data_IF_158395955926
#
_entry.id   IF_158395955926
#
_cell.length_a   1.000
_cell.length_b   1.000
_cell.length_c   1.000
_cell.angle_alpha   90.00
_cell.angle_beta   90.00
_cell.angle_gamma   90.00
#
_symmetry.space_group_name_H-M   'P 1'
#
loop_
_entity.id
_entity.type
_entity.pdbx_description
1 polymer ?
#
# COMPACT_ATOMS: atom_id res chain seq x y z
N UNK A 1 -5.97 8.19 -0.23
CA UNK A 1 -5.61 7.23 -0.21
C UNK A 1 -3.81 7.28 -0.55
N UNK A 2 -3.33 6.33 0.00
CA UNK A 2 -2.29 6.14 -0.34
C UNK A 2 -0.99 4.84 -1.46
N UNK A 3 -0.48 5.35 -1.83
CA UNK A 3 0.37 4.40 -2.80
C UNK A 3 1.41 3.78 -2.78
N UNK A 4 2.47 3.23 -1.82
CA UNK A 4 3.92 3.13 -1.70
C UNK A 4 4.15 1.80 -3.45
N UNK A 5 5.51 2.75 -3.52
CA UNK A 5 6.06 2.13 -4.84
C UNK A 5 7.45 2.49 -4.44
N UNK A 6 8.08 1.29 -4.74
CA UNK A 6 9.60 0.26 -4.83
C UNK A 6 10.00 0.47 -5.96
N UNK A 7 11.41 1.18 -5.60
CA UNK A 7 12.37 1.09 -7.15
C UNK A 7 13.69 1.19 -7.03
N UNK A 8 14.43 0.07 -7.85
CA UNK A 8 15.88 -0.10 -7.45
C UNK A 8 16.58 0.22 -8.80
N UNK A 9 17.99 0.21 -8.49
CA UNK A 9 18.51 0.48 -9.78
C UNK A 9 18.19 0.06 -11.00
N UNK A 10 19.04 0.42 -12.21
CA UNK A 10 18.27 -0.34 -13.28
C UNK A 10 19.21 -1.45 -13.47
N UNK A 11 18.44 -2.30 -14.29
CA UNK A 11 18.75 -4.18 -14.44
C UNK A 11 20.36 -4.16 -14.74
N UNK A 12 21.05 -2.95 -15.43
CA UNK A 12 22.50 -3.14 -15.72
C UNK A 12 23.56 -3.09 -14.62
N UNK A 13 22.81 -2.61 -13.30
CA UNK A 13 23.87 -2.33 -12.10
C UNK A 13 23.38 -2.87 -11.01
N UNK A 14 22.22 -3.63 -10.85
CA UNK A 14 21.94 -5.07 -10.30
C UNK A 14 21.93 -4.35 -8.48
N UNK A 15 21.41 -5.38 -7.39
CA UNK A 15 21.36 -5.37 -6.71
C UNK A 15 22.80 -5.45 -5.72
N UNK A 16 22.89 -4.69 -4.58
CA UNK A 16 24.35 -4.33 -3.99
C UNK A 16 24.14 -4.43 -2.14
N UNK A 17 24.58 -5.02 -1.54
CA UNK A 17 24.89 -5.38 -0.55
C UNK A 17 24.34 -4.47 0.75
N UNK A 18 23.05 -4.22 1.22
CA UNK A 18 22.59 -3.18 2.08
C UNK A 18 21.60 -2.31 1.14
N UNK A 19 21.16 -3.00 0.42
CA UNK A 19 19.95 -2.44 -0.02
C UNK A 19 19.14 -2.89 0.33
N UNK A 20 17.50 -2.17 0.48
CA UNK A 20 16.32 -2.27 0.85
C UNK A 20 15.73 -3.64 0.11
N UNK A 21 15.39 -4.32 0.50
CA UNK A 21 14.95 -6.02 -0.26
C UNK A 21 13.35 -5.48 0.09
N UNK A 22 12.52 -5.52 -1.41
CA UNK A 22 11.57 -5.93 -1.69
C UNK A 22 11.03 -6.75 -2.17
N UNK A 23 9.88 -7.69 -2.19
CA UNK A 23 9.64 -8.63 -2.95
C UNK A 23 9.46 -8.53 -4.53
N UNK A 24 8.66 -7.51 -4.99
CA UNK A 24 8.72 -6.99 -6.77
C UNK A 24 9.17 -5.05 -6.68
N UNK A 25 10.15 -4.95 -6.25
CA UNK A 25 10.80 -3.34 -6.85
C UNK A 25 10.87 -3.01 -8.11
N UNK A 26 10.76 -2.25 -8.78
CA UNK A 26 10.65 -1.57 -10.47
C UNK A 26 12.13 -1.04 -10.35
N UNK A 27 12.41 -1.68 -11.53
CA UNK A 27 14.07 -1.03 -12.03
C UNK A 27 13.91 0.39 -12.65
N UNK A 28 14.64 1.12 -12.13
CA UNK A 28 14.88 2.70 -12.85
C UNK A 28 14.37 2.57 -14.53
N UNK A 29 15.17 1.80 -15.18
CA UNK A 29 15.01 1.71 -16.61
C UNK A 29 13.85 0.82 -17.35
N UNK A 30 12.97 0.61 -16.44
CA UNK A 30 11.33 0.06 -16.71
C UNK A 30 10.26 1.02 -16.66
N UNK A 31 9.32 0.84 -16.40
CA UNK A 31 8.20 1.95 -16.57
C UNK A 31 6.95 1.32 -15.52
N UNK A 32 7.31 0.02 -14.55
CA UNK A 32 6.42 -0.49 -13.72
C UNK A 32 5.01 -0.32 -13.97
N UNK A 33 4.63 -0.58 -12.71
CA UNK A 33 3.22 -0.83 -13.00
C UNK A 33 2.05 0.53 -12.52
N UNK A 34 3.53 1.57 -11.82
CA UNK A 34 2.14 2.60 -11.42
C UNK A 34 1.40 3.51 -12.28
N UNK A 35 2.06 3.87 -13.38
CA UNK A 35 1.11 4.66 -14.43
C UNK A 35 -0.24 4.29 -14.94
N UNK A 36 0.12 2.76 -14.87
CA UNK A 36 -1.32 2.01 -15.44
C UNK A 36 -2.52 2.06 -13.72
N UNK A 37 -1.94 1.80 -12.91
CA UNK A 37 -2.49 2.24 -11.51
C UNK A 37 -3.16 3.73 -11.57
N UNK A 38 -2.07 4.14 -11.28
CA UNK A 38 -2.59 5.83 -11.33
C UNK A 38 -3.62 6.21 -12.66
N UNK A 39 -3.72 5.63 -13.68
CA UNK A 39 -4.51 5.59 -14.79
C UNK A 39 -5.81 5.23 -14.32
N UNK A 40 -6.10 4.26 -13.58
CA UNK A 40 -7.16 3.18 -13.39
C UNK A 40 -8.24 4.17 -12.49
N UNK A 41 -7.17 5.12 -11.54
CA UNK A 41 -8.65 6.17 -10.58
C UNK A 41 -9.02 7.06 -11.47
N UNK A 42 -9.62 6.72 -12.80
CA UNK A 42 -10.55 7.44 -13.65
C UNK A 42 -11.91 6.54 -13.44
N UNK A 43 -11.81 5.26 -13.19
CA UNK A 43 -12.89 4.39 -13.17
C UNK A 43 -13.71 4.62 -12.02
N UNK A 44 -13.32 4.96 -10.86
CA UNK A 44 -14.56 5.20 -9.23
C UNK A 44 -15.24 6.63 -9.80
N UNK A 45 -16.11 6.41 -9.58
CA UNK A 45 -17.33 7.42 -9.69
C UNK A 45 -17.05 8.38 -8.63
N UNK A 46 -17.24 8.31 -7.18
CA UNK A 46 -16.51 8.75 -6.04
C UNK A 46 -15.17 9.58 -5.98
N UNK A 47 -14.78 10.63 -6.35
CA UNK A 47 -13.23 11.09 -6.54
C UNK A 47 -13.27 11.87 -5.51
N UNK A 48 -13.85 12.21 -4.00
CA UNK A 48 -13.77 13.11 -2.93
C UNK A 48 -11.97 12.32 -2.18
N UNK A 49 -11.05 12.26 -2.63
CA UNK A 49 -10.09 11.55 -2.23
C UNK A 49 -9.02 12.62 -2.66
N UNK A 50 -8.17 12.40 -2.24
CA UNK A 50 -6.58 12.52 -2.70
C UNK A 50 -5.78 11.59 -2.56
N UNK A 51 -5.01 11.37 -3.43
CA UNK A 51 -3.75 10.07 -3.43
C UNK A 51 -2.50 10.89 -3.52
N UNK A 52 -1.64 9.83 -2.17
CA UNK A 52 -0.19 10.53 -2.27
C UNK A 52 0.61 8.91 -2.77
N UNK A 53 1.67 9.07 -3.46
CA UNK A 53 2.38 7.94 -3.71
C UNK A 53 3.74 8.09 -3.03
N UNK A 54 3.62 7.44 -2.65
CA UNK A 54 5.01 7.26 -1.31
C UNK A 54 6.19 6.40 -2.68
N UNK A 55 7.25 7.27 -2.93
CA UNK A 55 8.67 6.97 -3.92
C UNK A 55 9.28 6.36 -2.78
N UNK A 56 9.60 4.77 -2.59
CA UNK A 56 10.98 4.02 -2.19
C UNK A 56 11.87 4.18 -2.73
N UNK A 57 12.92 4.40 -2.61
CA UNK A 57 14.23 3.63 -3.31
C UNK A 57 14.89 2.41 -2.69
N UNK A 58 15.60 1.65 -3.03
CA UNK A 58 15.72 0.79 -2.66
C UNK A 58 17.26 1.02 -2.00
N UNK A 59 17.85 2.20 -2.62
CA UNK A 59 19.59 2.49 -2.02
C UNK A 59 19.48 4.33 -2.30
N UNK A 60 19.87 4.69 -1.22
CA UNK A 60 20.83 5.81 -1.33
C UNK A 60 20.86 6.77 -2.68
N UNK A 61 21.82 5.95 -3.14
CA UNK A 61 22.44 6.54 -4.44
C UNK A 61 21.72 6.76 -5.46
N UNK A 62 19.84 6.37 -5.37
CA UNK A 62 19.05 6.65 -6.36
C UNK A 62 17.98 7.33 -5.80
N UNK A 63 18.05 8.13 -4.64
CA UNK A 63 16.82 8.24 -4.18
C UNK A 63 16.57 9.71 -5.04
N UNK A 64 17.27 10.78 -5.26
CA UNK A 64 16.47 11.77 -6.61
C UNK A 64 16.33 11.31 -7.93
N UNK A 65 16.82 10.40 -8.20
CA UNK A 65 16.80 9.17 -9.77
C UNK A 65 14.99 8.75 -8.99
N UNK A 66 14.81 8.13 -8.25
CA UNK A 66 13.53 7.66 -8.07
C UNK A 66 12.38 8.80 -7.57
N UNK A 67 12.77 9.82 -7.13
CA UNK A 67 11.89 10.74 -6.90
C UNK A 67 11.77 11.63 -8.46
N UNK A 68 12.55 11.79 -9.01
CA UNK A 68 12.71 12.74 -11.02
C UNK A 68 11.31 11.74 -10.96
N UNK A 69 11.66 9.86 -11.06
CA UNK A 69 11.29 9.10 -11.71
C UNK A 69 9.45 8.94 -11.86
N UNK A 70 9.18 9.28 -10.12
CA UNK A 70 7.59 9.02 -9.84
C UNK A 70 7.17 10.57 -9.86
N UNK A 71 7.54 11.52 -10.15
CA UNK A 71 7.16 12.98 -10.21
C UNK A 71 6.73 12.92 -12.02
N UNK A 72 7.48 12.54 -12.79
CA UNK A 72 7.08 12.26 -13.98
C UNK A 72 5.87 11.22 -14.42
N UNK A 73 6.04 10.15 -13.76
CA UNK A 73 4.73 9.42 -13.74
C UNK A 73 3.50 10.04 -13.42
N UNK A 74 3.49 10.29 -12.44
CA UNK A 74 2.24 11.33 -11.53
C UNK A 74 1.86 12.19 -12.33
N UNK A 75 3.06 13.43 -12.75
CA UNK A 75 2.90 14.79 -14.42
C UNK A 75 1.72 13.91 -15.45
N UNK A 76 2.41 12.96 -15.72
CA UNK A 76 1.48 11.67 -17.11
C UNK A 76 0.24 11.41 -16.68
N UNK A 77 0.03 10.72 -15.36
CA UNK A 77 -1.59 10.45 -14.90
C UNK A 77 -2.18 11.56 -14.53
N UNK A 78 -2.09 12.91 -13.97
CA UNK A 78 -2.52 13.71 -13.34
C UNK A 78 -3.63 14.70 -15.00
N UNK A 79 -2.93 13.90 -16.12
CA UNK A 79 -3.26 14.70 -17.19
C UNK A 79 -4.85 13.67 -17.56
N UNK A 80 -5.05 12.73 -17.36
CA UNK A 80 -6.00 11.74 -17.32
C UNK A 80 -7.00 11.34 -15.93
N UNK A 81 -6.53 11.53 -14.93
CA UNK A 81 -7.03 10.95 -13.73
C UNK A 81 -7.61 12.75 -13.25
N UNK A 82 -9.07 12.49 -12.75
CA UNK A 82 -9.24 13.23 -12.56
C UNK A 82 -9.35 13.48 -10.52
N UNK A 83 -8.50 13.22 -10.28
CA UNK A 83 -8.08 13.03 -8.32
C UNK A 83 -7.06 13.85 -8.18
N UNK A 84 -6.39 14.70 -7.33
CA UNK A 84 -5.50 15.24 -6.91
C UNK A 84 -4.19 14.26 -6.58
N UNK A 85 -3.15 13.97 -6.95
CA UNK A 85 -1.95 13.37 -6.88
C UNK A 85 -0.90 14.13 -6.64
N UNK A 86 -0.46 13.50 -5.38
CA UNK A 86 1.07 13.54 -4.97
C UNK A 86 2.15 12.95 -4.67
N UNK A 87 3.35 13.80 -4.81
CA UNK A 87 4.16 12.47 -4.42
C UNK A 87 4.77 12.71 -2.49
N UNK A 88 4.92 11.41 -2.53
CA UNK A 88 5.74 11.77 -1.12
C UNK A 88 7.02 10.75 -1.27
N UNK A 89 8.51 11.59 -1.01
CA UNK A 89 10.00 10.67 -1.25
C UNK A 89 10.78 11.40 0.03
N UNK A 90 11.98 10.99 -0.63
CA UNK A 90 12.87 11.22 0.52
C UNK A 90 13.25 12.79 0.94
N UNK A 91 13.55 13.52 0.22
CA UNK A 91 13.45 15.34 0.31
C UNK A 91 12.10 15.49 1.32
N UNK A 92 11.03 15.25 1.23
CA UNK A 92 9.86 15.50 2.09
C UNK A 92 10.28 15.02 3.49
N UNK A 93 10.62 13.38 3.53
CA UNK A 93 11.09 12.82 4.73
C UNK A 93 12.13 13.47 5.08
N UNK A 94 13.18 13.82 4.63
CA UNK A 94 14.11 14.85 5.36
C UNK A 94 13.66 15.74 5.84
N UNK A 95 12.37 16.67 5.44
CA UNK A 95 12.05 18.03 6.21
C UNK A 95 10.88 17.57 7.34
N UNK A 96 10.42 16.33 6.96
CA UNK A 96 9.88 15.44 8.42
C UNK A 96 10.54 15.71 9.60
N UNK A 97 11.72 14.76 9.33
CA UNK A 97 12.74 14.25 10.00
C UNK A 97 13.54 15.52 11.06
N UNK A 98 14.14 16.42 10.17
CA UNK A 98 14.40 17.83 10.47
C UNK A 98 13.59 18.72 11.11
N UNK A 99 11.90 18.70 10.89
CA UNK A 99 11.15 19.07 11.94
C UNK A 99 11.11 18.60 13.06
N UNK A 100 10.75 16.98 13.45
CA UNK A 100 10.76 16.18 14.55
C UNK A 100 12.14 16.58 15.25
N UNK A 101 13.35 16.37 14.81
CA UNK A 101 14.53 16.41 15.40
C UNK A 101 14.40 18.12 15.96
N UNK A 102 13.79 19.19 15.55
CA UNK A 102 13.98 20.61 15.66
C UNK A 102 13.10 20.49 17.12
N UNK A 103 12.12 19.82 17.36
CA UNK A 103 11.06 19.86 18.46
C UNK A 103 11.44 18.29 19.43
N UNK A 104 12.89 18.22 19.67
CA UNK A 104 13.43 17.17 19.91
C UNK A 104 12.40 15.84 20.27
N UNK A 105 11.95 15.49 19.19
CA UNK A 105 10.97 14.38 18.97
C UNK A 105 11.83 13.02 18.13
N UNK A 106 12.96 13.00 18.29
CA UNK A 106 14.23 12.67 17.71
C UNK A 106 13.82 10.49 17.71
N UNK A 107 12.99 10.03 18.93
CA UNK A 107 12.65 8.86 19.08
C UNK A 107 11.63 8.34 17.73
N UNK A 108 10.88 9.37 17.20
CA UNK A 108 9.84 9.09 15.77
C UNK A 108 10.39 8.79 14.91
N UNK A 109 11.87 9.33 14.58
CA UNK A 109 12.58 8.91 13.57
C UNK A 109 13.01 7.39 12.93
N UNK A 110 12.77 6.65 13.60
CA UNK A 110 12.68 5.24 13.06
C UNK A 110 11.40 4.66 13.05
N UNK A 111 10.58 5.24 13.21
CA UNK A 111 8.98 5.09 12.76
C UNK A 111 9.10 5.19 11.90
N UNK A 112 9.30 6.36 10.57
CA UNK A 112 9.09 6.70 9.83
C UNK A 112 9.95 7.21 8.57
N UNK A 113 10.42 5.73 7.86
CA UNK A 113 11.46 5.57 6.99
C UNK A 113 10.71 5.29 5.93
N UNK A 114 11.54 5.21 4.40
CA UNK A 114 11.23 5.25 3.66
C UNK A 114 12.11 3.64 3.07
N UNK A 115 12.15 2.72 4.11
CA UNK A 115 12.92 1.27 3.68
C UNK A 115 11.93 0.64 4.89
N UNK A 116 11.80 -0.58 4.23
CA UNK A 116 11.09 -1.41 5.24
C UNK A 116 9.61 -1.68 4.89
N UNK A 117 8.76 -2.92 5.13
CA UNK A 117 7.69 -2.90 4.58
C UNK A 117 6.54 -1.94 6.06
N UNK A 118 6.87 -2.46 7.14
CA UNK A 118 6.50 -1.74 8.54
C UNK A 118 6.77 0.08 8.27
N UNK A 119 7.86 0.59 7.89
CA UNK A 119 8.11 1.60 7.92
C UNK A 119 7.37 2.57 6.90
N UNK A 120 7.10 2.13 5.70
CA UNK A 120 6.40 2.75 4.72
C UNK A 120 5.05 2.30 5.11
N UNK A 121 4.30 1.36 5.26
CA UNK A 121 3.12 1.61 5.81
C UNK A 121 2.73 2.41 7.04
N UNK A 122 3.53 2.65 8.05
CA UNK A 122 3.68 3.70 8.76
C UNK A 122 3.65 5.78 8.10
N UNK A 123 4.27 5.59 7.64
CA UNK A 123 4.10 6.62 6.23
C UNK A 123 2.40 6.28 5.51
N UNK A 124 2.16 5.39 5.03
CA UNK A 124 0.49 5.30 4.74
C UNK A 124 -0.46 5.63 5.73
N UNK A 125 -0.10 5.54 7.51
CA UNK A 125 -0.86 6.23 8.24
C UNK A 125 -0.91 7.77 8.90
N UNK A 126 0.52 8.01 8.44
CA UNK A 126 0.99 9.20 9.13
C UNK A 126 0.72 10.39 7.53
N UNK A 127 0.91 10.17 7.01
CA UNK A 127 0.73 11.03 5.67
C UNK A 127 -1.20 11.32 6.01
N UNK A 128 -1.62 10.35 5.61
CA UNK A 128 -3.42 10.72 5.94
C UNK A 128 -3.58 11.84 7.33
N UNK A 129 -3.19 11.71 8.13
CA UNK A 129 -2.93 12.35 9.71
C UNK A 129 -2.51 13.19 9.06
N UNK A 130 -1.59 13.57 8.99
CA UNK A 130 -1.27 15.27 8.60
C UNK A 130 -2.11 16.38 7.80
N UNK A 131 -2.33 15.09 7.17
CA UNK A 131 -3.28 15.77 5.36
C UNK A 131 -4.84 16.07 5.98
N UNK A 132 -5.05 15.75 7.90
CA UNK A 132 -6.36 15.77 8.38
C UNK A 132 -7.67 14.88 7.19
N UNK A 133 -6.83 13.80 6.86
CA UNK A 133 -8.21 12.74 5.99
C UNK A 133 -8.64 11.96 7.30
N UNK A 134 -9.77 11.31 7.27
CA UNK A 134 -10.59 10.55 8.42
C UNK A 134 -10.43 9.12 8.25
N UNK A 135 -9.65 8.62 6.75
CA UNK A 135 -9.73 7.52 6.21
C UNK A 135 -8.02 7.59 5.58
N UNK A 136 -7.30 6.28 5.76
CA UNK A 136 -6.34 6.04 4.77
C UNK A 136 -6.58 5.04 4.75
N UNK A 137 -6.82 4.86 2.94
CA UNK A 137 -6.97 3.69 2.04
C UNK A 137 -5.36 3.62 1.52
N UNK A 138 -4.97 1.92 1.60
CA UNK A 138 -3.95 1.61 1.16
C UNK A 138 -3.99 0.82 0.24
N UNK A 139 -2.90 0.61 -1.03
CA UNK A 139 -3.33 0.36 -2.49
C UNK A 139 -2.26 0.13 -2.78
N UNK A 140 -1.37 -1.15 -3.38
CA UNK A 140 -0.17 -1.28 -4.19
C UNK A 140 -0.26 -1.02 -5.19
N UNK A 141 0.74 -0.52 -5.54
CA UNK A 141 1.28 0.27 -7.26
C UNK A 141 0.78 -0.96 -8.22
N UNK A 142 1.03 -1.94 -8.51
CA UNK A 142 0.47 -3.03 -9.12
C UNK A 142 -0.44 -3.46 -9.08
N UNK A 143 -1.89 -3.02 -8.56
CA UNK A 143 -3.46 -3.16 -8.47
C UNK A 143 -4.23 -1.81 -8.97
N UNK A 144 -5.46 -1.88 -10.07
CA UNK A 144 -5.76 -1.07 -10.67
C UNK A 144 -7.35 -1.18 -10.50
N UNK A 145 -8.13 -0.14 -10.52
CA UNK A 145 -9.61 -0.25 -10.21
C UNK A 145 -10.24 -0.31 -11.78
N UNK A 146 -10.87 -1.51 -11.33
CA UNK A 146 -12.00 -1.82 -11.99
C UNK A 146 -13.69 -1.38 -11.63
N UNK A 147 -14.05 -1.15 -10.63
CA UNK A 147 -15.08 -1.45 -10.04
C UNK A 147 -15.46 0.20 -9.69
N UNK A 148 -16.96 0.69 -10.60
CA UNK A 148 -16.83 2.26 -10.53
C UNK A 148 -17.35 2.20 -9.13
N UNK A 149 -17.55 1.81 -8.04
CA UNK A 149 -18.45 1.99 -6.93
C UNK A 149 -17.17 1.17 -5.83
N UNK A 150 -15.70 1.32 -6.21
CA UNK A 150 -14.87 0.89 -5.13
C UNK A 150 -15.01 1.60 -3.99
N UNK A 151 -14.41 2.89 -3.87
CA UNK A 151 -14.88 3.85 -2.88
C UNK A 151 -15.88 3.93 -1.94
N UNK A 152 -17.31 3.77 -2.91
CA UNK A 152 -18.19 3.17 -1.42
C UNK A 152 -18.03 2.40 -1.28
N UNK A 153 -17.78 1.07 -1.77
CA UNK A 153 -18.14 0.04 -1.15
C UNK A 153 -16.70 -0.18 0.31
N UNK A 154 -15.64 0.46 -0.01
CA UNK A 154 -14.94 0.51 0.60
C UNK A 154 -14.70 1.35 2.26
N UNK A 155 -15.90 2.17 2.00
CA UNK A 155 -15.97 2.91 3.13
C UNK A 155 -17.40 2.07 3.36
N UNK A 156 -18.68 1.45 3.41
CA UNK A 156 -19.36 0.84 3.77
C UNK A 156 -19.49 0.52 5.26
N UNK A 157 -18.33 0.08 5.58
CA UNK A 157 -18.26 -0.62 6.85
C UNK A 157 -17.84 -0.01 7.92
N UNK A 158 -16.88 1.30 7.42
CA UNK A 158 -15.97 1.63 8.08
C UNK A 158 -16.51 2.51 9.18
N UNK A 159 -16.44 3.04 10.32
CA UNK A 159 -16.98 3.37 11.32
C UNK A 159 -18.52 3.19 11.98
N UNK A 160 -19.12 1.90 11.26
CA UNK A 160 -20.00 1.24 11.62
C UNK A 160 -19.78 0.69 12.91
N UNK A 161 -21.10 -0.05 13.66
CA UNK A 161 -20.77 -0.45 15.15
C UNK A 161 -21.50 -1.80 14.91
N UNK A 162 -20.85 -2.90 14.87
CA UNK A 162 -21.33 -4.40 14.65
C UNK A 162 -21.21 -5.22 15.74
N UNK A 163 -21.88 -5.47 16.52
CA UNK A 163 -22.31 -6.07 17.73
C UNK A 163 -21.88 -5.12 18.64
N UNK A 164 -20.75 -5.01 19.63
CA UNK A 164 -19.97 -4.09 20.73
C UNK A 164 -18.94 -3.90 20.25
N UNK A 165 -18.88 -3.83 18.65
CA UNK A 165 -17.28 -2.89 18.52
C UNK A 165 -17.48 -2.14 17.38
N UNK A 166 -16.59 -1.42 17.07
CA UNK A 166 -16.98 -0.06 15.87
C UNK A 166 -15.68 -0.68 15.19
N UNK A 167 -15.90 -0.64 13.41
CA UNK A 167 -15.81 -0.67 12.84
C UNK A 167 -14.29 -0.18 12.45
N UNK A 168 -12.71 0.04 12.67
CA UNK A 168 -12.00 1.02 12.52
C UNK A 168 -10.90 0.71 11.46
N UNK A 169 -11.16 -0.74 11.25
CA UNK A 169 -10.27 -0.96 9.65
C UNK A 169 -11.50 -2.29 8.72
N UNK A 170 -11.12 -1.88 7.73
CA UNK A 170 -11.83 -3.21 6.55
C UNK A 170 -10.38 -3.61 5.51
N UNK A 171 -10.58 -4.85 5.01
CA UNK A 171 -10.06 -5.07 4.16
C UNK A 171 -10.53 -5.22 3.25
N UNK A 172 -10.25 -5.87 1.50
CA UNK A 172 -10.97 -6.04 0.56
C UNK A 172 -10.22 -7.16 -0.13
N UNK A 173 -10.03 -8.00 -1.08
CA UNK A 173 -9.46 -8.78 -1.95
C UNK A 173 -8.92 -8.57 -3.17
N UNK A 174 -8.33 -9.15 -3.91
CA UNK A 174 -8.18 -9.25 -5.22
C UNK A 174 -8.76 -9.91 -6.19
N UNK A 175 -8.81 -9.40 -7.08
CA UNK A 175 -9.50 -10.25 -8.72
C UNK A 175 -8.14 -10.17 -9.46
N UNK A 176 -8.02 -11.74 -10.22
CA UNK A 176 -7.68 -11.54 -11.63
C UNK A 176 -8.20 -11.54 -13.07
N UNK A 177 -7.65 -10.93 -13.57
CA UNK A 177 -8.16 -10.45 -14.89
C UNK A 177 -9.65 -11.59 -15.80
N UNK A 178 -9.77 -12.74 -14.91
CA UNK A 178 -10.86 -13.97 -15.45
C UNK A 178 -11.82 -13.56 -14.65
N UNK A 179 -11.66 -12.44 -13.05
CA UNK A 179 -12.69 -12.21 -12.29
C UNK A 179 -12.71 -13.51 -11.46
N UNK A 180 -11.97 -14.06 -11.22
CA UNK A 180 -11.64 -15.23 -10.05
C UNK A 180 -10.49 -14.50 -8.94
N UNK A 181 -10.68 -15.23 -7.64
CA UNK A 181 -9.47 -14.61 -6.71
C UNK A 181 -8.54 -15.97 -6.00
N UNK A 182 -8.48 -17.14 -6.70
CA UNK A 182 -7.45 -18.07 -6.51
C UNK A 182 -6.37 -17.77 -7.73
N UNK A 183 -4.88 -18.14 -7.40
CA UNK A 183 -3.82 -17.96 -7.60
C UNK A 183 -3.60 -18.40 -8.65
N UNK A 184 -3.06 -18.04 -9.88
CA UNK A 184 -2.58 -18.33 -11.22
C UNK A 184 -1.58 -18.92 -11.43
N UNK A 185 -0.58 -19.00 -10.57
CA UNK A 185 1.13 -18.86 -10.19
C UNK A 185 1.49 -20.14 -10.78
N UNK A 186 2.03 -20.54 -12.18
CA UNK A 186 2.96 -21.74 -12.03
C UNK A 186 3.67 -22.42 -10.90
N UNK A 187 2.76 -23.66 -10.51
CA UNK A 187 3.46 -24.61 -9.55
C UNK A 187 4.69 -25.48 -9.46
N UNK A 188 5.20 -24.80 -8.83
CA UNK A 188 6.91 -26.53 -8.98
C UNK A 188 6.51 -26.81 -7.89
N UNK A 189 6.87 -27.89 -8.13
CA UNK A 189 6.88 -29.63 -7.58
C UNK A 189 7.00 -29.41 -5.76
N UNK A 190 7.51 -28.36 -5.37
CA UNK A 190 8.27 -28.07 -4.46
C UNK A 190 6.79 -27.61 -3.65
N UNK A 191 6.02 -26.75 -4.02
CA UNK A 191 5.01 -25.64 -3.18
C UNK A 191 3.79 -26.60 -3.41
N UNK A 192 3.44 -27.69 -3.82
CA UNK A 192 2.73 -29.38 -3.65
C UNK A 192 2.73 -29.95 -2.44
N UNK A 193 4.02 -29.84 -2.11
CA UNK A 193 4.51 -30.37 -1.01
C UNK A 193 4.05 -29.62 0.58
N UNK A 194 4.63 -28.10 -0.36
CA UNK A 194 4.10 -26.73 1.21
C UNK A 194 2.36 -26.88 1.58
N UNK A 195 1.90 -27.12 0.03
CA UNK A 195 0.64 -27.15 -0.03
C UNK A 195 -0.22 -25.65 0.48
N UNK A 196 0.63 -24.53 0.54
CA UNK A 196 0.43 -23.17 0.73
C UNK A 196 -1.05 -22.68 0.08
N UNK A 197 -0.45 -22.22 -1.86
CA UNK A 197 -1.59 -22.02 -2.41
C UNK A 197 -2.61 -22.61 -2.32
N UNK A 198 -2.88 -24.07 -2.13
CA UNK A 198 -4.43 -25.19 -1.77
C UNK A 198 -5.26 -24.58 -0.53
N UNK A 199 -4.12 -24.66 0.57
CA UNK A 199 -4.87 -24.12 1.58
C UNK A 199 -5.02 -22.36 2.03
N UNK A 200 -4.35 -21.56 0.86
CA UNK A 200 -5.22 -19.96 1.01
C UNK A 200 -5.81 -20.17 0.01
N UNK A 201 -5.95 -20.61 -1.09
CA UNK A 201 -7.44 -21.04 -2.35
C UNK A 201 -8.65 -21.69 -0.80
N UNK A 202 -8.48 -22.41 -0.30
CA UNK A 202 -9.82 -23.58 0.44
C UNK A 202 -10.22 -22.25 1.27
N UNK A 203 -9.10 -21.43 2.05
CA UNK A 203 -9.39 -20.29 2.80
C UNK A 203 -10.23 -19.10 2.23
N UNK A 204 -9.61 -18.94 0.61
CA UNK A 204 -10.56 -17.64 -0.02
C UNK A 204 -11.99 -18.27 -0.29
N UNK A 205 -12.08 -19.60 -0.49
CA UNK A 205 -13.34 -19.70 -0.98
C UNK A 205 -14.51 -20.05 0.43
N UNK A 206 -14.17 -20.06 1.57
CA UNK A 206 -14.68 -19.93 2.68
C UNK A 206 -15.25 -18.55 3.25
N UNK A 207 -14.18 -17.63 2.59
CA UNK A 207 -14.76 -16.56 3.40
C UNK A 207 -15.07 -15.39 2.43
N UNK A 208 -14.54 -15.36 1.09
CA UNK A 208 -14.44 -13.81 -0.13
C UNK A 208 -15.92 -14.32 -0.57
N UNK A 209 -15.91 -15.21 -1.27
CA UNK A 209 -17.53 -15.88 -1.75
C UNK A 209 -18.70 -16.42 -1.25
N UNK A 210 -18.76 -16.26 0.48
CA UNK A 210 -20.07 -16.47 1.24
C UNK A 210 -20.60 -15.05 2.16
N UNK A 211 -21.89 -15.30 2.63
CA UNK A 211 -22.77 -14.30 2.79
C UNK A 211 -22.15 -14.38 4.63
N UNK A 212 -21.89 -13.33 5.40
CA UNK A 212 -22.38 -12.06 5.04
C UNK A 212 -21.12 -11.31 4.42
N UNK A 213 -21.17 -10.38 3.65
CA UNK A 213 -19.78 -9.64 3.23
C UNK A 213 -18.80 -9.14 4.06
N UNK A 214 -19.26 -8.30 5.24
CA UNK A 214 -18.00 -8.04 6.39
C UNK A 214 -18.03 -9.56 7.38
N UNK A 215 -16.62 -10.13 7.47
CA UNK A 215 -16.28 -10.51 8.19
C UNK A 215 -15.55 -10.69 9.13
N UNK A 216 -15.21 -10.96 10.36
CA UNK A 216 -13.75 -11.57 11.00
C UNK A 216 -12.95 -12.42 10.41
N UNK A 217 -11.66 -11.40 10.25
CA UNK A 217 -10.57 -12.39 9.41
C UNK A 217 -9.45 -12.70 10.17
N UNK A 218 -8.38 -13.62 10.04
CA UNK A 218 -7.12 -13.77 10.57
C UNK A 218 -5.84 -13.36 9.61
N UNK A 219 -6.07 -12.27 8.42
CA UNK A 219 -5.84 -12.13 7.74
C UNK A 219 -6.24 -10.85 6.79
N UNK A 220 -5.31 -9.78 6.37
CA UNK A 220 -5.59 -8.77 5.21
C UNK A 220 -4.81 -8.84 4.02
N UNK A 221 -5.26 -8.03 3.45
CA UNK A 221 -4.54 -7.65 2.26
C UNK A 221 -4.15 -6.09 2.37
N UNK A 222 -3.06 -6.14 2.81
CA UNK A 222 -2.29 -4.73 3.28
C UNK A 222 -2.36 -3.49 1.87
N UNK A 223 -2.34 -3.90 0.60
CA UNK A 223 -2.37 -3.24 -0.45
C UNK A 223 -4.40 -3.13 -0.57
N UNK A 224 -5.16 -3.48 -0.03
CA UNK A 224 -6.58 -3.34 -0.32
C UNK A 224 -7.18 -3.36 1.29
N UNK A 225 -6.45 -1.83 1.64
CA UNK A 225 -7.03 -2.07 3.26
C UNK A 225 -7.64 -0.27 3.36
N UNK A 226 -8.61 -0.17 4.20
CA UNK A 226 -9.04 0.64 4.83
C UNK A 226 -9.13 1.32 6.40
N UNK A 227 -8.19 2.28 6.60
CA UNK A 227 -8.44 2.25 7.76
C UNK A 227 -8.96 4.02 8.24
N UNK A 228 -9.28 3.89 9.71
CA UNK A 228 -10.21 4.88 10.31
C UNK A 228 -9.20 5.79 10.82
N UNK A 229 -9.22 7.01 11.46
CA UNK A 229 -8.20 7.50 11.88
C UNK A 229 -8.45 7.47 13.46
N UNK A 230 -9.29 7.27 14.22
CA UNK A 230 -9.18 6.44 15.72
C UNK A 230 -8.39 5.53 15.76
N UNK A 231 -8.07 4.63 14.44
CA UNK A 231 -7.55 3.47 14.82
C UNK A 231 -5.56 4.33 14.12
N UNK A 232 -5.63 4.43 13.10
CA UNK A 232 -4.33 4.49 12.35
C UNK A 232 -3.74 6.22 13.49
N UNK A 233 -3.77 6.65 14.36
CA UNK A 233 -3.44 7.61 14.82
C UNK A 233 -3.42 7.29 16.46
N UNK A 234 -3.51 5.45 16.66
CA UNK A 234 -2.95 5.40 17.95
C UNK A 234 -2.16 4.48 17.58
N UNK A 235 -2.25 3.49 16.90
CA UNK A 235 -1.41 1.91 16.59
C UNK A 235 -0.75 1.94 15.45
N UNK A 236 0.52 2.24 15.11
CA UNK A 236 1.64 2.21 14.29
C UNK A 236 1.84 0.50 14.05
N UNK A 237 2.19 0.75 12.25
CA UNK A 237 2.81 -1.14 11.92
C UNK A 237 4.15 -1.47 12.72
N UNK A 238 4.22 -2.04 13.24
CA UNK A 238 5.58 -2.77 13.90
C UNK A 238 7.25 -2.83 13.18
N UNK A 239 7.45 -1.90 13.34
CA UNK A 239 8.78 -1.87 12.26
C UNK A 239 9.60 -2.81 12.54
N UNK A 240 9.36 -3.89 13.58
CA UNK A 240 10.38 -4.81 13.54
C UNK A 240 9.82 -6.18 13.23
N UNK A 241 8.78 -6.04 12.31
CA UNK A 241 7.72 -7.12 11.37
C UNK A 241 9.01 -6.69 10.17
N UNK A 242 9.74 -7.55 9.81
CA UNK A 242 10.27 -7.53 8.04
C UNK A 242 9.41 -7.47 6.55
N UNK A 243 8.36 -8.85 7.57
CA UNK A 243 7.34 -9.04 6.29
C UNK A 243 5.72 -9.97 6.77
N UNK A 244 5.04 -9.61 6.20
CA UNK A 244 3.54 -10.11 7.12
C UNK A 244 3.33 -8.72 7.89
N UNK A 245 3.67 -7.96 7.78
CA UNK A 245 3.53 -6.52 8.88
C UNK A 245 1.74 -6.41 8.99
N UNK A 246 1.40 -6.41 7.47
CA UNK A 246 -0.12 -6.15 7.15
C UNK A 246 -0.97 -7.53 8.42
N UNK A 247 -0.71 -8.67 7.87
CA UNK A 247 -1.35 -9.98 9.32
C UNK A 247 -0.68 -9.53 10.66
N UNK A 248 0.57 -8.92 10.96
CA UNK A 248 0.34 -8.57 12.23
C UNK A 248 -0.10 -7.34 13.19
N UNK A 249 -0.38 -6.34 11.71
CA UNK A 249 -1.23 -5.11 12.36
C UNK A 249 -3.15 -5.32 12.69
N UNK A 250 -3.61 -6.32 12.13
CA UNK A 250 -4.59 -6.96 12.35
C UNK A 250 -4.95 -7.10 13.91
#
# INVERSE_FOLDING_TARGET
MVIPSYWTREIKDGVRAGDAVYDHPTPLDEDGTLLRALQSLDIPEDKDFQVVVIAAATAVDIEDRVEEKVAGIIEKASRTADVDIKLFSQSHLGEIHGLLQSRGMDEYVPLLQLSGYSNIRNLCLFIPHILGSDLAVLIDDDEVFEDTQFIEKAKEFIGSVVGDRTVHAVAGYYLQPDGDNRTIKKRSPWMEYWGQYKVMDEGFDRIIWTEPRLKETPFVFGGNMVIHRELFTVVPFDPDVSRGEDIDYL
#
